data_IF_965847414991
#
_entry.id   IF_965847414991
#
_cell.length_a   1.000
_cell.length_b   1.000
_cell.length_c   1.000
_cell.angle_alpha   90.00
_cell.angle_beta   90.00
_cell.angle_gamma   90.00
#
_symmetry.space_group_name_H-M   'P 1'
#
loop_
_entity.id
_entity.type
_entity.pdbx_description
1 polymer ?
#
# COMPACT_ATOMS: atom_id res chain seq x y z
N UNK A 1 -12.88 17.73 -3.09
CA UNK A 1 -12.58 15.86 -2.77
C UNK A 1 -11.79 15.66 -1.50
N UNK A 2 -10.63 16.81 -0.83
CA UNK A 2 -9.70 16.44 0.00
C UNK A 2 -10.42 16.51 1.04
N UNK A 3 -11.00 17.47 1.46
CA UNK A 3 -11.98 17.41 2.61
C UNK A 3 -12.75 16.50 2.82
N UNK A 4 -13.15 15.61 2.31
CA UNK A 4 -13.86 13.99 2.38
C UNK A 4 -13.33 13.26 3.60
N UNK A 5 -11.67 13.72 3.29
CA UNK A 5 -11.12 12.27 4.12
C UNK A 5 -10.26 13.10 5.33
N UNK A 6 -10.35 14.48 5.45
CA UNK A 6 -9.25 14.76 6.60
C UNK A 6 -10.71 15.26 7.64
N UNK A 7 -11.86 15.05 8.19
CA UNK A 7 -12.65 15.02 8.73
C UNK A 7 -12.94 14.10 9.92
N UNK A 8 -12.36 13.00 9.01
CA UNK A 8 -12.74 11.86 10.27
C UNK A 8 -11.08 11.32 10.50
N UNK A 9 -11.13 10.57 12.34
CA UNK A 9 -9.86 11.01 13.21
C UNK A 9 -9.78 8.86 12.59
N UNK A 10 -8.75 9.01 11.85
CA UNK A 10 -8.27 8.01 11.23
C UNK A 10 -8.28 6.89 12.15
N UNK A 11 -7.76 6.74 12.96
CA UNK A 11 -7.83 6.25 14.15
C UNK A 11 -9.03 6.00 15.26
N UNK A 12 -10.25 5.92 14.70
CA UNK A 12 -11.63 5.68 15.64
C UNK A 12 -12.08 4.76 15.21
N UNK A 13 -12.06 4.31 13.89
CA UNK A 13 -12.35 2.85 13.46
C UNK A 13 -11.70 2.20 12.73
N UNK A 14 -10.19 2.51 12.94
CA UNK A 14 -9.24 1.50 12.61
C UNK A 14 -8.88 0.56 13.12
N UNK A 15 -9.00 0.56 14.84
CA UNK A 15 -8.72 -0.44 15.69
C UNK A 15 -9.43 -1.71 15.32
N UNK A 16 -10.74 -1.90 14.49
CA UNK A 16 -11.64 -3.11 14.58
C UNK A 16 -11.58 -3.44 13.03
N UNK A 17 -10.92 -3.04 12.10
CA UNK A 17 -10.47 -3.55 10.60
C UNK A 17 -9.22 -4.45 10.30
N UNK A 18 -10.27 -5.50 10.92
CA UNK A 18 -9.11 -6.79 10.22
C UNK A 18 -9.67 -7.14 8.78
N UNK A 19 -8.27 -6.72 7.96
CA UNK A 19 -8.32 -6.64 6.44
C UNK A 19 -9.07 -8.62 6.01
N UNK A 20 -9.65 -8.44 4.76
CA UNK A 20 -9.79 -9.75 4.69
C UNK A 20 -8.75 -10.67 3.93
N UNK A 21 -8.96 -11.71 3.60
CA UNK A 21 -7.85 -12.44 3.24
C UNK A 21 -7.87 -11.86 1.57
N UNK A 22 -8.64 -12.05 0.97
CA UNK A 22 -8.29 -10.91 -0.56
C UNK A 22 -7.56 -10.37 -0.36
N UNK A 23 -7.48 -9.26 0.17
CA UNK A 23 -7.37 -7.58 0.48
C UNK A 23 -5.48 -7.98 1.30
N UNK A 24 -5.24 -8.89 2.08
CA UNK A 24 -4.14 -9.51 2.51
C UNK A 24 -3.45 -10.17 0.80
N UNK A 25 -3.98 -10.89 0.31
CA UNK A 25 -3.60 -11.33 -0.65
C UNK A 25 -3.13 -10.16 -2.02
N UNK A 26 -4.20 -9.17 -2.08
CA UNK A 26 -3.80 -8.44 -3.15
C UNK A 26 -2.72 -7.77 -2.74
N UNK A 27 -1.93 -7.09 -1.58
CA UNK A 27 -1.32 -6.25 -0.94
C UNK A 27 0.27 -7.09 -1.00
N UNK A 28 0.07 -8.46 -0.46
CA UNK A 28 1.25 -9.09 -0.74
C UNK A 28 1.87 -9.39 -2.69
N UNK A 29 0.64 -9.28 -3.47
CA UNK A 29 0.91 -9.51 -4.81
C UNK A 29 1.47 -8.05 -5.26
N UNK A 30 0.95 -7.20 -5.16
CA UNK A 30 1.89 -5.81 -5.28
C UNK A 30 3.01 -6.07 -4.52
N UNK A 31 3.42 -6.30 -3.22
CA UNK A 31 4.98 -6.30 -2.79
C UNK A 31 5.71 -7.17 -3.28
N UNK A 32 5.27 -8.33 -4.18
CA UNK A 32 5.85 -9.25 -4.95
C UNK A 32 6.23 -8.74 -6.30
N UNK A 33 5.57 -7.78 -6.64
CA UNK A 33 5.87 -6.87 -7.85
C UNK A 33 6.58 -5.64 -7.92
N UNK A 34 6.89 -5.29 -6.32
CA UNK A 34 7.58 -4.27 -6.35
C UNK A 34 9.12 -4.60 -6.85
N UNK A 35 9.98 -4.51 -7.57
CA UNK A 35 11.40 -5.12 -7.43
C UNK A 35 11.97 -3.79 -7.91
N UNK A 36 12.97 -3.59 -6.61
CA UNK A 36 13.68 -2.21 -6.71
C UNK A 36 15.37 -3.21 -7.46
N UNK A 37 15.03 -1.86 -8.87
CA UNK A 37 16.48 -1.85 -9.26
C UNK A 37 17.21 -1.04 -8.79
N UNK A 38 19.04 -1.57 -8.72
CA UNK A 38 19.69 -0.22 -8.87
C UNK A 38 20.57 0.00 -9.97
N UNK A 39 20.87 1.07 -10.41
CA UNK A 39 21.51 1.34 -11.50
C UNK A 39 22.51 2.81 -11.14
N UNK A 40 23.79 2.61 -11.09
CA UNK A 40 24.67 4.03 -10.92
C UNK A 40 24.36 4.76 -9.81
N UNK A 41 24.02 3.84 -8.86
CA UNK A 41 23.78 4.84 -7.62
C UNK A 41 22.49 4.90 -7.33
N UNK A 42 21.91 4.78 -8.09
CA UNK A 42 20.45 5.41 -8.25
C UNK A 42 19.70 4.33 -8.02
N UNK A 43 18.43 4.43 -7.00
CA UNK A 43 17.65 3.15 -6.69
C UNK A 43 16.22 3.53 -7.58
N UNK A 44 15.10 2.68 -8.18
CA UNK A 44 13.90 3.11 -8.56
C UNK A 44 13.02 1.56 -8.68
N UNK A 45 12.02 1.87 -7.91
CA UNK A 45 10.80 1.02 -7.85
C UNK A 45 10.02 0.97 -9.25
N UNK A 46 10.40 -0.44 -9.57
CA UNK A 46 9.50 -1.12 -10.97
C UNK A 46 8.75 -2.21 -10.45
N UNK A 47 7.39 -1.79 -11.10
CA UNK A 47 6.00 -2.85 -10.47
C UNK A 47 6.19 -3.88 -11.60
N UNK A 48 7.11 -4.96 -11.67
CA UNK A 48 6.82 -5.87 -12.47
C UNK A 48 5.59 -6.57 -13.28
N UNK A 49 4.32 -6.44 -13.69
CA UNK A 49 3.64 -6.66 -13.81
C UNK A 49 4.22 -7.88 -15.30
#
# INVERSE_FOLDING_TARGET
>A
MAELYLNKNPHENANHLTPKKETIAFLLSYSKALHVATHESIAFETIIN
#
